data_IF_226297902301
#
_entry.id   IF_226297902301
#
_cell.length_a   1.000
_cell.length_b   1.000
_cell.length_c   1.000
_cell.angle_alpha   90.00
_cell.angle_beta   90.00
_cell.angle_gamma   90.00
#
_symmetry.space_group_name_H-M   'P 1'
#
loop_
_entity.id
_entity.type
_entity.pdbx_description
1 polymer ?
#
# COMPACT_ATOMS: atom_id res chain seq x y z
N UNK A 1 23.46 -6.97 2.92
CA UNK A 1 23.72 -5.80 2.85
C UNK A 1 22.23 -5.06 1.99
N UNK A 2 21.39 -4.85 2.41
CA UNK A 2 20.47 -3.92 1.32
C UNK A 2 21.51 -2.85 0.36
N UNK A 3 20.91 -3.39 -1.30
CA UNK A 3 21.47 -2.53 -1.95
C UNK A 3 20.82 -1.18 -2.66
N UNK A 4 19.95 -0.80 -1.21
CA UNK A 4 19.80 0.81 -1.52
C UNK A 4 20.15 1.40 -0.07
N UNK A 5 20.94 0.63 1.09
CA UNK A 5 20.79 1.21 1.98
C UNK A 5 22.38 1.75 1.49
N UNK A 6 22.71 3.17 1.59
CA UNK A 6 23.82 3.76 1.45
C UNK A 6 23.50 4.91 2.29
N UNK A 7 24.71 4.57 3.18
CA UNK A 7 24.56 5.96 4.36
C UNK A 7 24.25 4.89 6.13
N UNK A 8 24.02 5.73 7.16
CA UNK A 8 23.66 5.19 8.03
C UNK A 8 22.81 5.15 9.22
N UNK A 9 21.27 5.98 8.20
CA UNK A 9 20.43 5.78 8.96
C UNK A 9 19.14 5.79 8.15
N UNK A 10 17.78 5.08 8.25
CA UNK A 10 16.94 5.00 7.76
C UNK A 10 16.34 6.80 6.94
N UNK A 11 17.08 7.78 7.15
CA UNK A 11 16.80 9.10 6.66
C UNK A 11 17.40 9.04 5.40
N UNK A 12 18.35 8.70 5.56
CA UNK A 12 19.54 8.40 3.69
C UNK A 12 18.48 8.14 2.73
N UNK A 13 17.79 6.66 3.42
CA UNK A 13 17.37 6.03 3.11
C UNK A 13 15.90 7.22 2.22
N UNK A 14 15.12 7.69 3.00
CA UNK A 14 13.96 8.71 2.51
C UNK A 14 14.41 9.73 1.83
N UNK A 15 16.25 10.62 1.45
CA UNK A 15 16.31 11.21 0.83
C UNK A 15 16.23 10.63 -0.40
N UNK A 16 17.15 9.39 -0.74
CA UNK A 16 16.94 8.71 -2.25
C UNK A 16 15.77 8.58 -2.28
N UNK A 17 14.81 7.87 -1.82
CA UNK A 17 12.99 7.54 -1.97
C UNK A 17 12.72 9.44 -2.80
N UNK A 18 12.46 10.19 -1.94
CA UNK A 18 12.00 11.50 -2.17
C UNK A 18 12.95 11.93 -3.70
N UNK A 19 14.43 11.77 -3.63
CA UNK A 19 14.64 12.30 -4.74
C UNK A 19 13.96 11.55 -6.38
N UNK A 20 14.03 10.33 -6.01
CA UNK A 20 13.23 9.19 -6.98
C UNK A 20 11.53 9.82 -7.69
N UNK A 21 10.84 9.96 -6.31
CA UNK A 21 9.38 10.01 -6.14
C UNK A 21 9.16 11.68 -6.81
N UNK A 22 10.22 12.69 -6.52
CA UNK A 22 10.27 14.18 -7.00
C UNK A 22 10.27 14.06 -8.79
N UNK A 23 11.38 13.19 -9.10
CA UNK A 23 11.83 13.38 -10.34
C UNK A 23 10.42 12.56 -11.58
N UNK A 24 9.73 11.13 -10.77
CA UNK A 24 8.84 11.04 -11.61
C UNK A 24 6.98 11.96 -11.72
N UNK A 25 7.36 12.90 -10.56
CA UNK A 25 6.88 13.51 -10.26
C UNK A 25 6.39 13.91 -11.96
N UNK A 26 4.85 13.97 -12.33
CA UNK A 26 4.86 14.42 -14.17
C UNK A 26 4.50 16.30 -14.23
N UNK A 27 3.86 16.85 -13.37
CA UNK A 27 3.95 18.22 -13.31
C UNK A 27 5.04 18.78 -12.82
N UNK A 28 6.00 18.39 -11.76
CA UNK A 28 7.56 18.75 -12.16
C UNK A 28 8.44 18.52 -12.95
N UNK A 29 8.38 17.29 -13.72
CA UNK A 29 8.68 16.83 -14.89
C UNK A 29 8.49 18.22 -16.35
N UNK A 30 7.31 18.09 -16.42
CA UNK A 30 6.77 19.44 -17.01
C UNK A 30 7.51 20.98 -17.10
N UNK A 31 7.32 21.49 -15.11
CA UNK A 31 8.17 22.49 -15.25
C UNK A 31 9.70 22.62 -15.25
N UNK A 32 10.94 21.53 -15.03
CA UNK A 32 12.08 21.37 -15.25
C UNK A 32 12.31 20.99 -16.13
N UNK A 33 12.06 20.55 -17.60
CA UNK A 33 12.01 20.05 -18.73
C UNK A 33 13.06 18.63 -18.52
N UNK A 34 12.30 17.95 -17.87
CA UNK A 34 13.23 16.63 -17.09
C UNK A 34 12.05 15.04 -17.27
N UNK A 35 11.13 14.94 -18.85
CA UNK A 35 10.49 14.56 -19.20
C UNK A 35 11.32 13.42 -19.69
N UNK A 36 10.80 12.47 -19.08
CA UNK A 36 10.60 10.80 -20.39
C UNK A 36 9.44 11.05 -20.76
N UNK A 37 9.63 11.32 -22.22
CA UNK A 37 8.34 11.30 -22.93
C UNK A 37 8.63 11.05 -24.33
N UNK A 38 9.10 9.25 -23.95
CA UNK A 38 9.33 8.67 -25.00
C UNK A 38 8.29 7.61 -25.30
N UNK A 39 7.15 8.82 -26.01
CA UNK A 39 5.83 8.30 -26.16
C UNK A 39 5.70 6.97 -27.47
N UNK A 40 6.78 7.15 -28.19
CA UNK A 40 7.14 5.73 -29.29
C UNK A 40 7.56 4.39 -28.30
N UNK A 41 8.00 4.89 -27.25
CA UNK A 41 7.82 3.51 -26.05
C UNK A 41 7.42 3.37 -25.23
N UNK A 42 6.25 3.46 -25.02
CA UNK A 42 5.25 3.80 -23.81
C UNK A 42 5.71 4.18 -22.27
N UNK A 43 7.32 4.28 -22.30
CA UNK A 43 7.40 4.94 -20.59
C UNK A 43 7.92 6.34 -20.51
N UNK A 44 6.86 6.49 -19.76
CA UNK A 44 6.42 8.01 -19.14
C UNK A 44 7.01 8.35 -17.84
N UNK A 45 7.09 9.65 -17.18
CA UNK A 45 7.15 9.84 -15.91
C UNK A 45 5.77 9.47 -15.52
N UNK A 46 4.62 9.21 -16.15
CA UNK A 46 3.17 8.94 -15.28
C UNK A 46 3.07 7.49 -15.07
N UNK A 47 3.96 6.55 -15.96
CA UNK A 47 3.82 5.48 -15.97
C UNK A 47 5.10 4.67 -14.97
N UNK A 48 6.14 5.31 -15.06
CA UNK A 48 6.93 4.76 -13.69
C UNK A 48 6.66 5.14 -12.41
N UNK A 49 5.95 6.31 -12.34
CA UNK A 49 5.80 6.55 -11.36
C UNK A 49 4.59 5.70 -10.58
N UNK A 50 3.35 5.48 -11.58
CA UNK A 50 2.05 4.52 -11.12
C UNK A 50 2.93 3.04 -10.38
N UNK A 51 4.27 2.70 -11.77
CA UNK A 51 4.61 1.17 -11.32
C UNK A 51 5.41 1.31 -10.16
N UNK A 52 6.08 2.45 -9.26
CA UNK A 52 7.08 2.74 -7.97
C UNK A 52 5.49 2.47 -6.93
N UNK A 53 4.55 3.35 -7.32
CA UNK A 53 3.42 3.24 -6.45
C UNK A 53 2.76 1.79 -6.14
N UNK A 54 2.74 1.05 -7.07
CA UNK A 54 1.88 -0.50 -7.15
C UNK A 54 3.09 -1.33 -6.04
N UNK A 55 4.90 -1.11 -6.71
CA UNK A 55 5.91 -1.76 -5.97
C UNK A 55 5.60 -1.86 -4.07
N UNK A 56 5.43 -0.18 -4.07
CA UNK A 56 5.35 0.34 -2.58
C UNK A 56 4.13 -0.43 -1.92
N UNK A 57 2.88 -0.40 -2.94
CA UNK A 57 1.94 -1.33 -2.20
C UNK A 57 2.17 -2.64 -1.99
N UNK A 58 2.57 -3.76 -2.75
CA UNK A 58 2.94 -4.89 -2.61
C UNK A 58 4.24 -5.20 -1.90
N UNK A 59 5.09 -4.41 -1.46
CA UNK A 59 6.02 -4.30 -0.36
C UNK A 59 5.27 -3.83 1.12
N UNK A 60 4.12 -3.06 1.05
CA UNK A 60 3.82 -3.04 2.61
C UNK A 60 2.63 -4.25 2.95
N UNK A 61 2.36 -4.76 1.93
CA UNK A 61 1.69 -5.74 1.89
C UNK A 61 2.20 -7.14 2.26
N UNK A 62 3.35 -7.27 1.78
CA UNK A 62 4.16 -8.53 2.18
C UNK A 62 5.40 -8.38 2.09
N UNK A 63 5.84 -7.49 3.49
CA UNK A 63 7.31 -6.67 3.81
C UNK A 63 8.71 -8.15 3.96
N UNK A 64 7.94 -9.10 4.03
CA UNK A 64 9.16 -10.20 4.08
C UNK A 64 9.92 -10.93 2.80
N UNK A 65 8.77 -10.88 2.02
CA UNK A 65 9.32 -11.37 0.29
C UNK A 65 9.49 -9.99 -0.30
N UNK A 66 8.76 -8.78 -0.52
CA UNK A 66 8.72 -7.71 -1.33
C UNK A 66 9.71 -6.29 -1.30
N UNK A 67 10.21 -6.19 0.57
CA UNK A 67 11.29 -5.81 0.59
C UNK A 67 12.42 -5.69 -0.67
N UNK A 68 13.59 -6.84 -0.29
CA UNK A 68 14.26 -7.34 -1.09
C UNK A 68 14.30 -6.87 -2.55
N UNK A 69 13.04 -6.84 -3.10
CA UNK A 69 12.75 -6.68 -4.53
C UNK A 69 12.51 -4.99 -4.31
N UNK A 70 11.58 -4.43 -3.63
CA UNK A 70 12.03 -2.77 -3.63
C UNK A 70 13.04 -2.16 -3.70
N UNK A 71 14.39 -2.74 -3.37
CA UNK A 71 15.45 -2.31 -2.84
C UNK A 71 15.89 -2.17 -4.20
N UNK A 72 15.69 -3.50 -4.78
CA UNK A 72 16.57 -3.62 -6.59
C UNK A 72 16.03 -2.78 -7.12
N UNK A 73 14.41 -2.54 -6.87
CA UNK A 73 14.03 -2.05 -7.89
C UNK A 73 13.78 -0.46 -7.80
N UNK A 74 14.21 0.01 -6.75
CA UNK A 74 14.70 1.39 -6.70
C UNK A 74 16.24 1.96 -7.19
N UNK A 75 17.05 0.64 -7.41
CA UNK A 75 18.23 1.10 -8.28
C UNK A 75 17.89 1.18 -9.50
N UNK A 76 16.77 0.35 -10.40
CA UNK A 76 16.58 0.10 -11.67
C UNK A 76 16.05 1.53 -11.78
N UNK A 77 14.90 2.26 -10.79
CA UNK A 77 14.59 3.60 -11.21
C UNK A 77 16.08 4.92 -11.33
N UNK A 78 16.90 4.43 -10.42
CA UNK A 78 18.47 5.12 -10.16
C UNK A 78 18.73 5.36 -11.52
N UNK A 79 18.70 3.90 -12.14
CA UNK A 79 19.44 3.86 -13.39
C UNK A 79 18.57 4.70 -14.52
N UNK A 80 17.63 4.32 -14.73
CA UNK A 80 16.69 5.04 -15.49
C UNK A 80 16.80 6.56 -15.33
N UNK A 81 16.97 7.08 -14.29
CA UNK A 81 16.71 8.47 -13.62
C UNK A 81 18.13 9.41 -14.18
N UNK A 82 19.08 8.89 -14.32
CA UNK A 82 20.66 8.85 -14.62
C UNK A 82 20.80 8.91 -16.25
N UNK A 83 20.17 7.67 -16.86
CA UNK A 83 20.67 7.69 -18.12
C UNK A 83 19.50 7.79 -19.38
N UNK A 84 19.08 9.24 -19.17
CA UNK A 84 18.02 9.60 -20.03
C UNK A 84 17.91 9.40 -21.55
N UNK A 85 18.40 9.07 -22.08
CA UNK A 85 19.24 8.95 -23.56
C UNK A 85 19.21 7.78 -24.11
N UNK A 86 19.29 6.38 -22.92
CA UNK A 86 19.66 5.32 -23.75
C UNK A 86 18.01 4.63 -24.37
N UNK A 87 18.59 4.33 -25.94
CA UNK A 87 17.03 3.92 -26.82
C UNK A 87 16.51 2.31 -26.16
N UNK A 88 17.27 1.91 -24.94
CA UNK A 88 17.09 0.67 -24.32
C UNK A 88 15.98 0.84 -23.41
N UNK A 89 15.55 1.60 -23.37
CA UNK A 89 14.13 1.96 -21.96
C UNK A 89 12.99 1.58 -22.68
N UNK A 90 12.42 -0.01 -22.79
CA UNK A 90 10.98 0.29 -23.47
C UNK A 90 10.28 -0.29 -22.48
N UNK A 91 8.95 -0.31 -22.78
CA UNK A 91 8.08 -0.99 -21.21
C UNK A 91 8.38 -2.57 -20.84
N UNK A 92 8.85 -3.32 -21.95
CA UNK A 92 8.98 -4.68 -22.09
C UNK A 92 10.27 -4.50 -21.03
N UNK A 93 11.45 -3.79 -21.30
CA UNK A 93 12.86 -3.71 -20.46
C UNK A 93 12.52 -3.12 -19.24
N UNK A 94 11.45 -2.59 -18.76
CA UNK A 94 11.30 -1.85 -17.72
C UNK A 94 10.91 -2.87 -16.62
N UNK A 95 9.90 -3.39 -17.23
CA UNK A 95 9.05 -5.00 -16.83
C UNK A 95 9.78 -6.25 -16.33
N UNK A 96 10.90 -6.15 -17.19
CA UNK A 96 11.85 -7.40 -17.11
C UNK A 96 12.73 -6.88 -15.90
N UNK A 97 13.09 -5.83 -15.83
CA UNK A 97 13.89 -5.34 -14.68
C UNK A 97 12.64 -5.52 -13.10
N UNK A 98 12.02 -5.11 -13.51
CA UNK A 98 11.14 -4.66 -12.09
C UNK A 98 10.28 -6.57 -11.67
N UNK A 99 10.67 -6.94 -10.58
CA UNK A 99 10.33 -8.41 -10.14
C UNK A 99 9.10 -8.24 -9.79
N UNK A 100 8.10 -7.31 -10.53
CA UNK A 100 6.48 -7.03 -10.33
C UNK A 100 6.12 -7.72 -11.23
N UNK A 101 5.14 -8.97 -11.04
CA UNK A 101 3.77 -9.43 -11.53
C UNK A 101 2.60 -8.94 -11.29
N UNK A 102 2.48 -8.24 -12.29
CA UNK A 102 1.20 -6.57 -12.95
C UNK A 102 0.39 -7.39 -12.30
N UNK A 103 0.08 -7.28 -10.89
CA UNK A 103 -1.24 -7.74 -10.67
C UNK A 103 -2.24 -6.98 -11.60
N UNK A 104 -3.00 -7.77 -12.71
CA UNK A 104 -4.33 -7.36 -12.97
C UNK A 104 -5.64 -7.24 -12.42
N UNK A 105 -6.47 -6.34 -12.06
CA UNK A 105 -7.73 -6.84 -11.44
C UNK A 105 -8.31 -7.91 -12.80
N UNK A 106 -7.89 -8.95 -11.64
CA UNK A 106 -8.94 -9.74 -12.44
C UNK A 106 -10.31 -9.35 -12.44
N UNK A 107 -11.03 -9.52 -13.83
CA UNK A 107 -12.24 -9.30 -14.54
C UNK A 107 -13.48 -9.09 -12.86
N UNK A 108 -13.32 -10.51 -12.52
CA UNK A 108 -14.08 -10.65 -11.41
C UNK A 108 -13.86 -10.36 -9.91
N UNK A 109 -12.52 -9.77 -9.40
CA UNK A 109 -12.49 -8.74 -8.63
C UNK A 109 -13.65 -7.45 -8.77
N UNK A 110 -13.07 -6.77 -10.09
CA UNK A 110 -13.94 -5.63 -10.15
C UNK A 110 -15.27 -6.03 -10.28
N UNK A 111 -16.08 -7.08 -10.76
CA UNK A 111 -17.14 -7.79 -10.48
C UNK A 111 -17.86 -7.48 -9.20
N UNK A 112 -16.92 -8.07 -8.72
CA UNK A 112 -17.49 -8.21 -7.01
C UNK A 112 -17.60 -7.26 -6.27
N UNK A 113 -16.65 -6.34 -6.35
CA UNK A 113 -16.13 -5.48 -5.47
C UNK A 113 -17.08 -4.34 -5.87
N UNK A 114 -17.51 -4.21 -6.90
CA UNK A 114 -18.14 -3.33 -7.43
C UNK A 114 -19.93 -3.48 -7.20
N UNK A 115 -20.11 -5.14 -7.20
CA UNK A 115 -21.68 -5.27 -6.74
C UNK A 115 -21.63 -4.98 -5.75
N UNK A 116 -20.65 -5.07 -4.51
CA UNK A 116 -20.89 -5.00 -3.10
C UNK A 116 -20.50 -3.79 -2.88
N UNK A 117 -20.38 -2.87 -3.48
CA UNK A 117 -20.02 -0.98 -3.09
C UNK A 117 -22.13 -0.74 -3.22
N UNK A 118 -22.38 -1.90 -3.10
CA UNK A 118 -24.58 -1.16 -3.10
C UNK A 118 -24.74 0.26 -3.69
N UNK A 119 -24.21 -0.05 -5.08
CA UNK A 119 -24.21 1.04 -5.94
C UNK A 119 -23.89 2.67 -5.39
N UNK A 120 -23.36 2.64 -4.25
CA UNK A 120 -22.94 3.66 -4.17
C UNK A 120 -21.81 4.56 -5.08
N UNK A 121 -21.51 3.69 -5.91
CA UNK A 121 -20.39 4.84 -7.12
C UNK A 121 -20.53 4.52 -8.03
N UNK A 122 -21.94 4.34 -8.49
CA UNK A 122 -22.47 3.91 -10.00
C UNK A 122 -22.82 5.04 -10.33
N UNK A 123 -22.16 5.50 -11.73
CA UNK A 123 -22.85 6.45 -12.40
C UNK A 123 -22.29 8.28 -11.72
N UNK A 124 -21.33 7.52 -10.96
CA UNK A 124 -20.24 8.87 -10.47
C UNK A 124 -19.83 9.48 -11.53
N UNK A 125 -19.73 10.66 -11.83
CA UNK A 125 -18.74 11.41 -12.30
C UNK A 125 -17.41 11.67 -11.42
N UNK A 126 -16.16 12.61 -12.18
CA UNK A 126 -14.71 12.56 -11.84
C UNK A 126 -15.28 13.48 -10.56
N UNK A 127 -15.91 14.29 -11.13
CA UNK A 127 -16.05 15.64 -10.19
C UNK A 127 -17.27 15.05 -9.25
N UNK A 128 -18.11 14.22 -9.02
CA UNK A 128 -18.53 13.34 -7.82
C UNK A 128 -17.79 13.00 -7.09
N UNK A 129 -16.60 12.30 -7.48
CA UNK A 129 -15.35 11.55 -6.66
C UNK A 129 -14.42 12.39 -6.45
N UNK A 130 -14.17 14.04 -6.39
CA UNK A 130 -13.39 14.99 -6.68
C UNK A 130 -12.86 15.21 -5.53
N UNK A 131 -13.74 15.36 -4.16
CA UNK A 131 -13.93 15.17 -2.75
C UNK A 131 -13.08 14.29 -1.73
N UNK A 132 -13.26 13.04 -2.46
CA UNK A 132 -13.16 11.83 -2.01
C UNK A 132 -11.58 11.49 -2.39
N UNK A 133 -11.19 11.63 -3.93
CA UNK A 133 -10.07 11.81 -4.94
C UNK A 133 -9.08 12.49 -3.46
N UNK A 134 -9.21 13.51 -2.93
CA UNK A 134 -8.52 14.68 -2.42
C UNK A 134 -8.18 14.26 -0.82
N UNK A 135 -9.53 13.83 -0.26
CA UNK A 135 -9.09 13.44 1.05
C UNK A 135 -8.53 12.30 1.10
N UNK A 136 -8.80 11.29 0.35
CA UNK A 136 -7.66 10.01 0.12
C UNK A 136 -6.13 10.95 0.25
N UNK A 137 -5.80 11.68 -1.22
CA UNK A 137 -4.58 11.61 -1.30
C UNK A 137 -3.99 12.90 -0.35
N UNK A 138 -4.96 13.84 0.47
CA UNK A 138 -4.21 14.08 2.15
C UNK A 138 -3.90 13.08 2.76
N UNK A 139 -4.64 12.11 3.18
CA UNK A 139 -3.67 10.56 4.02
C UNK A 139 -3.01 9.83 3.14
N UNK A 140 -3.12 9.85 2.44
CA UNK A 140 -1.83 8.68 1.84
C UNK A 140 -1.25 9.36 0.03
N UNK A 141 -0.47 10.13 -0.12
CA UNK A 141 -0.04 10.56 -1.76
C UNK A 141 0.19 8.88 -2.32
N UNK A 142 1.08 8.00 -1.49
CA UNK A 142 1.71 7.06 -2.42
C UNK A 142 1.05 5.92 -3.02
N UNK A 143 -0.17 6.19 -2.16
CA UNK A 143 -1.34 4.41 -2.04
C UNK A 143 -2.19 5.40 -2.47
N UNK A 144 -2.72 6.35 -2.45
CA UNK A 144 -4.01 6.92 -2.93
C UNK A 144 -4.13 6.09 -4.51
N UNK A 145 -3.37 6.02 -5.26
CA UNK A 145 -3.69 5.90 -6.55
C UNK A 145 -4.80 4.73 -6.69
N UNK A 146 -3.87 3.81 -6.11
CA UNK A 146 -4.22 2.32 -6.05
C UNK A 146 -5.83 2.16 -5.53
N UNK A 147 -6.38 2.68 -4.62
CA UNK A 147 -7.82 3.04 -4.06
C UNK A 147 -8.61 3.78 -5.19
N UNK A 148 -8.03 4.84 -5.65
CA UNK A 148 -8.96 5.84 -6.68
C UNK A 148 -9.12 5.19 -7.74
N UNK A 149 -7.95 4.26 -8.42
CA UNK A 149 -8.31 3.57 -9.65
C UNK A 149 -9.60 2.04 -9.21
N UNK A 150 -9.26 1.49 -7.92
CA UNK A 150 -10.72 1.00 -7.48
C UNK A 150 -11.75 1.74 -7.02
N UNK A 151 -12.06 2.72 -7.21
CA UNK A 151 -13.16 3.35 -7.27
C UNK A 151 -14.09 3.80 -8.17
N UNK A 152 -13.12 4.01 -9.25
CA UNK A 152 -13.31 4.92 -10.60
C UNK A 152 -13.84 3.40 -11.50
N UNK A 153 -13.46 2.41 -11.56
CA UNK A 153 -13.82 1.01 -12.47
C UNK A 153 -15.55 0.80 -11.97
N UNK A 154 -15.91 0.98 -10.76
CA UNK A 154 -17.27 1.14 -10.43
C UNK A 154 -18.01 1.87 -10.40
N UNK A 155 -18.01 2.98 -11.12
CA UNK A 155 -18.77 4.30 -11.76
C UNK A 155 -19.63 3.75 -13.04
N UNK A 156 -18.64 2.35 -13.62
CA UNK A 156 -19.26 1.81 -14.84
C UNK A 156 -19.77 0.47 -14.38
N UNK A 157 -20.27 0.45 -13.14
CA UNK A 157 -20.96 -1.06 -13.01
C UNK A 157 -22.37 -0.61 -12.76
N UNK A 158 -22.85 -1.61 -13.23
CA UNK A 158 -24.77 -1.72 -12.86
C UNK A 158 -24.98 -3.21 -12.53
N UNK A 159 -24.80 -3.32 -11.15
CA UNK A 159 -24.59 -4.81 -10.43
C UNK A 159 -26.66 -4.87 -9.87
N UNK A 160 -27.04 -6.14 -10.15
CA UNK A 160 -28.27 -6.26 -9.43
C UNK A 160 -28.06 -7.51 -8.49
N UNK A 161 -29.31 -7.55 -7.71
CA UNK A 161 -29.17 -8.60 -6.56
C UNK A 161 -28.05 -8.63 -5.27
N UNK A 162 -28.17 -7.10 -4.65
CA UNK A 162 -26.97 -7.23 -3.81
C UNK A 162 -27.55 -7.17 -2.19
N UNK A 163 -26.49 -8.11 -2.00
CA UNK A 163 -26.54 -8.34 -0.35
C UNK A 163 -26.63 -7.01 0.35
N UNK A 164 -27.60 -6.50 1.12
CA UNK A 164 -27.30 -5.22 2.12
C UNK A 164 -27.17 -5.91 3.37
N UNK A 165 -27.14 -6.65 3.84
CA UNK A 165 -26.91 -7.59 4.95
C UNK A 165 -28.53 -8.33 5.66
N UNK A 166 -28.50 -8.58 6.75
CA UNK A 166 -27.67 -7.99 8.33
C UNK A 166 -26.07 -9.12 7.75
N UNK A 167 -25.20 -7.58 8.52
CA UNK A 167 -23.45 -8.49 8.29
C UNK A 167 -23.70 -8.83 9.66
N UNK A 168 -23.27 -9.85 10.21
CA UNK A 168 -23.41 -10.13 11.36
C UNK A 168 -24.11 -11.02 12.00
N UNK A 169 -24.35 -11.75 13.37
CA UNK A 169 -25.20 -12.27 14.17
C UNK A 169 -24.70 -13.33 15.01
N UNK A 170 -25.57 -14.22 15.38
CA UNK A 170 -25.15 -15.96 15.99
C UNK A 170 -24.95 -16.44 15.12
N UNK A 171 -23.79 -17.08 15.40
CA UNK A 171 -23.24 -18.12 14.06
C UNK A 171 -23.30 -19.43 15.63
N UNK A 172 -23.23 -20.58 14.52
CA UNK A 172 -23.48 -22.07 14.95
C UNK A 172 -22.10 -22.42 16.11
N UNK A 173 -20.24 -21.77 15.60
CA UNK A 173 -19.23 -21.71 16.13
C UNK A 173 -18.85 -20.45 15.82
N UNK A 174 -17.93 -19.98 17.06
CA UNK A 174 -17.07 -18.85 17.31
C UNK A 174 -16.32 -18.28 15.98
N UNK A 175 -16.27 -17.21 15.91
CA UNK A 175 -15.22 -16.54 14.27
C UNK A 175 -14.21 -15.94 14.91
N UNK A 176 -13.06 -16.58 14.58
CA UNK A 176 -11.86 -15.85 15.32
C UNK A 176 -11.65 -14.72 14.10
N UNK A 177 -11.56 -13.32 14.60
CA UNK A 177 -10.86 -12.36 13.57
C UNK A 177 -9.39 -12.07 13.97
N UNK A 178 -8.58 -11.68 12.57
CA UNK A 178 -6.98 -12.01 13.07
C UNK A 178 -6.60 -10.43 12.55
N UNK A 179 -5.91 -9.47 12.81
CA UNK A 179 -5.38 -8.62 12.24
C UNK A 179 -3.96 -8.34 12.79
N UNK A 180 -3.54 -7.07 11.83
CA UNK A 180 -2.07 -6.75 12.08
C UNK A 180 -1.98 -5.52 12.65
N UNK A 181 -1.44 -5.00 13.71
CA UNK A 181 -0.81 -3.54 13.67
C UNK A 181 -1.07 -2.72 12.98
N UNK A 182 -0.42 -2.79 11.88
CA UNK A 182 0.34 -2.08 10.50
C UNK A 182 0.14 -2.51 9.28
N UNK A 183 -1.47 -3.44 9.18
CA UNK A 183 -2.74 -3.57 8.31
C UNK A 183 -2.85 -2.36 7.14
N UNK A 184 -2.18 -1.54 6.21
CA UNK A 184 -3.36 -0.40 5.22
C UNK A 184 -4.45 -0.68 4.51
N UNK A 185 -4.32 -2.26 4.37
CA UNK A 185 -5.72 -2.39 3.42
C UNK A 185 -6.77 -2.89 4.24
N UNK A 186 -6.70 -3.74 5.70
CA UNK A 186 -7.55 -4.17 6.47
C UNK A 186 -6.99 -3.46 7.59
N UNK A 187 -7.96 -2.22 7.76
CA UNK A 187 -7.12 -1.73 9.46
C UNK A 187 -7.42 -2.51 10.42
N UNK A 188 -7.08 -2.87 11.50
CA UNK A 188 -7.12 -2.94 13.15
C UNK A 188 -8.57 -2.73 13.33
N UNK A 189 -9.00 -1.69 13.51
CA UNK A 189 -10.17 -0.62 13.68
C UNK A 189 -11.66 -1.64 12.61
N UNK A 190 -11.00 -2.34 11.34
CA UNK A 190 -12.12 -2.82 10.85
C UNK A 190 -12.38 -4.17 11.14
N UNK A 191 -11.05 -4.80 11.73
CA UNK A 191 -11.21 -6.02 12.55
C UNK A 191 -11.82 -6.09 13.91
N UNK A 192 -11.43 -4.80 14.42
CA UNK A 192 -12.35 -4.67 15.90
C UNK A 192 -14.11 -4.36 15.42
N UNK A 193 -14.35 -3.83 14.87
CA UNK A 193 -15.94 -3.67 14.19
C UNK A 193 -16.60 -4.88 14.05
N UNK A 194 -15.54 -5.86 13.04
CA UNK A 194 -16.51 -7.27 12.69
C UNK A 194 -16.37 -8.01 13.70
N UNK A 195 -15.66 -8.22 15.07
CA UNK A 195 -15.89 -8.97 16.03
C UNK A 195 -17.03 -8.36 16.54
N UNK A 196 -17.49 -6.99 16.56
CA UNK A 196 -18.67 -6.49 17.41
C UNK A 196 -20.18 -7.19 16.94
N UNK A 197 -19.54 -7.47 15.28
CA UNK A 197 -21.13 -7.64 14.94
C UNK A 197 -21.31 -9.10 15.04
N UNK A 198 -20.29 -10.04 15.55
CA UNK A 198 -20.65 -11.75 15.83
C UNK A 198 -20.66 -12.03 17.34
N UNK A 199 -21.34 -12.56 17.92
CA UNK A 199 -21.89 -13.24 18.86
C UNK A 199 -20.93 -14.21 19.21
N UNK A 200 -20.22 -14.09 20.05
CA UNK A 200 -18.76 -14.91 20.63
C UNK A 200 -17.70 -15.11 19.82
N UNK A 201 -17.23 -13.75 19.03
CA UNK A 201 -16.34 -13.77 18.60
C UNK A 201 -15.12 -13.16 19.12
N UNK A 202 -14.09 -13.58 18.48
CA UNK A 202 -12.70 -13.63 18.74
C UNK A 202 -11.67 -12.57 18.53
N UNK A 203 -10.65 -11.69 18.73
CA UNK A 203 -10.10 -11.22 18.24
C UNK A 203 -8.86 -11.76 18.73
N UNK A 204 -7.51 -11.72 17.53
CA UNK A 204 -6.08 -11.84 17.73
C UNK A 204 -5.50 -10.54 17.08
N UNK A 205 -4.51 -10.05 17.89
CA UNK A 205 -3.54 -9.04 16.82
C UNK A 205 -2.34 -9.46 17.22
N UNK A 206 -1.66 -8.89 15.61
CA UNK A 206 -0.07 -9.74 15.34
C UNK A 206 0.24 -8.05 15.35
N UNK A 207 1.21 -8.03 16.13
CA UNK A 207 2.24 -6.30 16.35
C UNK A 207 2.64 -6.77 14.88
N UNK A 208 2.78 -5.89 14.20
CA UNK A 208 4.00 -6.36 12.74
C UNK A 208 3.13 -5.02 11.43
N UNK A 209 3.92 -5.09 10.56
CA UNK A 209 3.26 -4.63 9.30
C UNK A 209 2.88 -5.89 7.96
N UNK A 210 1.95 -5.53 7.58
CA UNK A 210 1.96 -6.63 6.21
C UNK A 210 -0.10 -6.67 5.96
N UNK A 211 -0.21 -7.14 5.05
CA UNK A 211 -1.89 -7.42 4.87
C UNK A 211 -2.04 -9.08 5.03
N UNK A 212 -2.83 -9.42 5.43
CA UNK A 212 -3.60 -10.62 6.11
C UNK A 212 -2.31 -10.90 7.53
N UNK A 213 -2.78 -11.95 8.14
CA UNK A 213 -2.23 -12.89 9.27
C UNK A 213 -0.75 -13.55 8.49
N UNK A 214 -0.74 -14.03 7.28
CA UNK A 214 0.28 -15.01 6.96
C UNK A 214 1.56 -13.55 6.36
N UNK A 215 1.18 -12.62 6.09
CA UNK A 215 2.52 -11.73 5.88
C UNK A 215 3.62 -11.78 6.78
N UNK A 216 2.91 -11.88 8.36
CA UNK A 216 3.79 -11.79 8.93
C UNK A 216 4.72 -13.14 9.66
N UNK A 217 4.74 -14.41 8.96
CA UNK A 217 5.08 -15.54 9.29
C UNK A 217 5.31 -15.81 11.04
N UNK A 218 4.13 -15.33 11.62
CA UNK A 218 4.21 -14.72 13.24
C UNK A 218 4.00 -16.11 13.88
N UNK A 219 5.15 -16.90 14.53
CA UNK A 219 4.76 -18.73 15.33
C UNK A 219 4.19 -18.64 16.53
N UNK A 220 3.59 -17.56 17.31
CA UNK A 220 2.91 -17.24 18.26
C UNK A 220 1.08 -16.98 17.83
N UNK A 221 1.00 -16.11 16.65
CA UNK A 221 -0.34 -16.32 15.98
C UNK A 221 -0.62 -17.37 15.51
N UNK A 222 0.20 -18.25 14.58
CA UNK A 222 0.17 -19.66 13.85
C UNK A 222 -0.55 -20.33 15.22
N UNK A 223 0.66 -20.45 16.31
CA UNK A 223 -0.29 -21.34 17.79
C UNK A 223 -1.35 -21.13 18.02
N UNK A 224 -2.02 -19.53 18.29
CA UNK A 224 -3.15 -19.25 18.27
C UNK A 224 -4.15 -19.61 17.90
N UNK A 225 -4.13 -19.66 16.39
CA UNK A 225 -5.11 -19.90 14.95
C UNK A 225 -5.10 -21.43 14.66
N UNK A 226 -3.99 -22.44 15.32
CA UNK A 226 -4.21 -23.78 15.18
C UNK A 226 -5.06 -24.19 16.33
N UNK A 227 -4.40 -23.64 17.65
CA UNK A 227 -5.72 -23.94 18.98
C UNK A 227 -7.03 -23.39 18.82
N UNK A 228 -7.40 -22.52 17.86
CA UNK A 228 -8.73 -22.14 18.14
C UNK A 228 -9.71 -23.25 17.01
N UNK A 229 -8.66 -23.58 15.82
CA UNK A 229 -8.94 -24.35 14.89
C UNK A 229 -9.28 -25.78 15.94
N UNK A 230 -8.28 -26.07 16.63
CA UNK A 230 -8.57 -27.39 17.58
C UNK A 230 -9.82 -27.40 18.67
N UNK A 231 -9.53 -26.26 19.44
CA UNK A 231 -10.78 -26.12 20.44
C UNK A 231 -11.95 -25.31 20.10
N UNK A 232 -11.98 -24.66 19.40
CA UNK A 232 -12.74 -23.51 19.46
C UNK A 232 -13.16 -22.49 20.23
N UNK A 233 -11.87 -22.41 20.99
CA UNK A 233 -12.01 -21.19 21.85
C UNK A 233 -10.44 -21.32 22.02
N UNK A 234 -10.06 -19.47 22.79
CA UNK A 234 -8.81 -19.45 23.10
C UNK A 234 -9.00 -19.07 24.36
N UNK A 235 -8.26 -19.49 25.51
CA UNK A 235 -7.80 -19.45 26.76
C UNK A 235 -7.62 -17.88 26.94
N UNK A 236 -7.92 -17.56 28.16
CA UNK A 236 -8.63 -16.19 27.86
C UNK A 236 -7.36 -15.05 28.70
N UNK A 237 -6.04 -15.16 27.74
CA UNK A 237 -5.33 -13.97 28.71
C UNK A 237 -4.13 -13.51 27.28
N UNK A 238 -4.60 -14.08 26.13
CA UNK A 238 -3.87 -13.91 25.26
C UNK A 238 -4.61 -13.66 24.16
N UNK A 239 -4.73 -11.87 23.38
CA UNK A 239 -5.21 -11.64 22.09
C UNK A 239 -4.70 -10.85 21.66
N UNK A 240 -2.90 -10.80 21.90
CA UNK A 240 -2.05 -9.85 21.09
C UNK A 240 -0.59 -10.92 21.03
N UNK A 241 -0.21 -10.89 20.23
CA UNK A 241 1.09 -11.63 19.15
C UNK A 241 2.55 -10.37 19.14
N UNK A 242 3.40 -10.43 19.94
CA UNK A 242 4.30 -9.55 19.85
C UNK A 242 4.76 -9.65 18.37
N UNK A 243 5.65 -8.51 17.76
CA UNK A 243 6.42 -8.61 16.81
C UNK A 243 7.79 -9.49 16.93
N UNK A 244 7.89 -10.72 16.65
CA UNK A 244 8.91 -11.69 16.30
C UNK A 244 10.08 -11.11 15.52
N UNK A 245 11.29 -11.89 16.18
CA UNK A 245 12.17 -11.39 15.22
C UNK A 245 12.45 -11.79 14.00
N UNK A 246 13.09 -10.99 13.06
CA UNK A 246 13.58 -11.61 11.53
C UNK A 246 13.94 -12.73 11.35
N UNK A 247 14.23 -13.00 10.39
CA UNK A 247 15.76 -13.65 9.76
C UNK A 247 16.82 -12.75 10.54
N UNK A 248 17.91 -13.57 10.83
CA UNK A 248 18.85 -13.76 12.19
C UNK A 248 18.97 -12.80 13.65
N UNK A 249 17.44 -12.94 13.76
CA UNK A 249 17.57 -12.39 14.96
C UNK A 249 17.21 -10.90 15.42
N UNK A 250 16.92 -9.90 14.21
CA UNK A 250 16.94 -8.94 14.23
C UNK A 250 15.62 -8.39 14.73
N UNK A 251 15.63 -7.75 16.12
CA UNK A 251 14.47 -7.19 16.12
C UNK A 251 14.28 -5.14 15.39
N UNK A 252 13.28 -4.83 15.18
CA UNK A 252 12.69 -3.29 14.53
C UNK A 252 13.14 -2.59 15.92
N UNK A 253 14.21 -1.81 16.27
CA UNK A 253 13.99 -1.00 17.40
C UNK A 253 13.21 0.08 17.31
N UNK A 254 12.42 0.40 18.42
CA UNK A 254 11.43 1.98 18.10
C UNK A 254 12.20 3.37 17.25
N UNK A 255 11.75 3.61 16.14
CA UNK A 255 12.20 4.84 15.50
C UNK A 255 11.32 5.87 15.69
N UNK A 256 9.93 5.69 16.25
CA UNK A 256 9.06 6.83 16.07
C UNK A 256 9.44 8.03 16.90
N UNK A 257 10.49 8.05 17.82
CA UNK A 257 11.12 9.19 18.78
C UNK A 257 12.33 10.01 18.05
N UNK A 258 12.82 9.07 16.96
CA UNK A 258 14.19 9.71 16.32
C UNK A 258 13.60 11.54 15.85
N UNK A 259 15.68 12.06 15.74
CA UNK A 259 14.70 13.46 15.16
C UNK A 259 14.53 12.76 13.60
N UNK A 260 15.14 11.85 13.20
CA UNK A 260 15.25 11.77 11.53
C UNK A 260 13.96 11.36 10.97
N UNK A 261 12.72 10.40 11.87
CA UNK A 261 11.63 10.32 11.78
C UNK A 261 10.49 10.97 11.94
N UNK A 262 11.14 12.28 12.29
CA UNK A 262 10.26 13.37 12.29
C UNK A 262 10.58 14.32 11.63
N UNK A 263 11.28 14.31 11.00
CA UNK A 263 11.71 15.35 9.88
C UNK A 263 11.51 14.17 8.50
N UNK A 264 10.95 12.78 8.39
CA UNK A 264 10.88 12.55 7.65
C UNK A 264 9.39 12.43 7.54
N UNK A 265 8.56 12.52 8.70
CA UNK A 265 7.06 12.75 8.82
C UNK A 265 6.60 14.26 8.61
N UNK A 266 7.49 14.96 9.04
CA UNK A 266 7.12 16.58 8.27
C UNK A 266 7.40 16.69 6.39
N UNK A 267 8.73 16.28 6.16
CA UNK A 267 8.46 16.18 4.63
C UNK A 267 7.44 15.12 3.81
N UNK A 268 7.17 13.83 4.45
CA UNK A 268 5.82 13.47 4.31
C UNK A 268 4.90 14.20 3.63
N UNK A 269 4.42 14.96 4.84
CA UNK A 269 3.00 15.93 5.04
C UNK A 269 3.51 17.05 4.14
N UNK A 270 4.17 17.36 4.00
CA UNK A 270 4.56 18.84 2.53
C UNK A 270 4.62 17.74 1.09
N UNK A 271 4.59 16.43 1.05
CA UNK A 271 4.40 16.00 -0.29
C UNK A 271 2.99 15.67 -0.64
N UNK A 272 2.18 14.84 0.45
CA UNK A 272 0.91 15.34 0.72
C UNK A 272 0.35 16.72 0.20
N UNK A 273 0.93 17.46 0.89
CA UNK A 273 -0.08 18.88 0.42
C UNK A 273 -0.28 19.35 -0.85
N UNK A 274 1.05 19.04 -1.05
CA UNK A 274 1.71 19.61 -2.68
C UNK A 274 0.97 18.50 -3.54
N UNK A 275 0.62 17.43 -3.44
CA UNK A 275 -0.21 16.61 -4.34
C UNK A 275 -2.11 16.42 -4.29
N UNK A 276 -2.29 17.32 -3.44
CA UNK A 276 -3.72 18.16 -3.63
C UNK A 276 -3.83 19.39 -3.59
N UNK A 277 -2.73 20.29 -4.25
CA UNK A 277 -3.02 21.31 -4.48
C UNK A 277 -2.47 21.39 -6.14
N UNK A 278 -2.14 20.86 -6.84
CA UNK A 278 -2.50 20.44 -8.61
C UNK A 278 -2.49 21.62 -9.36
N UNK A 279 -1.59 22.65 -8.47
CA UNK A 279 -1.99 24.11 -9.58
C UNK A 279 -0.93 25.04 -8.81
N UNK A 280 -0.31 24.95 -7.82
CA UNK A 280 0.32 26.12 -7.39
C UNK A 280 2.09 26.87 -7.30
N UNK A 281 2.55 25.60 -8.22
CA UNK A 281 4.00 25.69 -8.15
C UNK A 281 4.75 27.06 -8.26
N UNK A 282 4.55 27.92 -8.12
CA UNK A 282 5.18 29.42 -7.68
C UNK A 282 6.47 29.24 -7.01
N UNK A 283 7.50 28.43 -7.60
CA UNK A 283 8.70 28.64 -7.16
C UNK A 283 9.32 29.01 -5.98
N UNK A 284 10.31 27.76 -5.63
CA UNK A 284 11.38 27.67 -4.33
C UNK A 284 12.31 26.92 -4.74
N UNK A 285 13.36 26.63 -5.04
CA UNK A 285 14.86 26.02 -5.23
C UNK A 285 14.54 25.72 -7.07
#
# INVERSE_FOLDING_TARGET
MSVFHTGHSPYDIWLRFKKIISRLHSEKAVAFDWRFDLKDKNVTNSYLLRRLKRLLLRALSTPISSFPVLAKSFKVFEEILKNQNIDDWTQEHVESRLADSAQFHEPSFAAIACSDSNGTLYNKTLDDLRPAIVAIKKQNYTLSQSVVESMIICTQWQGKHIYTGPFGGKTKNPILFVSNTRDFVTPLENGRAAVQRFQNALQLTINGTGHVSSALENYCAEKWIGLFFAKGKMSGKINSCPEEPGAFGVKIEPFESSYDWQLMKKEIAELREESVQGNRWNMVY
#
